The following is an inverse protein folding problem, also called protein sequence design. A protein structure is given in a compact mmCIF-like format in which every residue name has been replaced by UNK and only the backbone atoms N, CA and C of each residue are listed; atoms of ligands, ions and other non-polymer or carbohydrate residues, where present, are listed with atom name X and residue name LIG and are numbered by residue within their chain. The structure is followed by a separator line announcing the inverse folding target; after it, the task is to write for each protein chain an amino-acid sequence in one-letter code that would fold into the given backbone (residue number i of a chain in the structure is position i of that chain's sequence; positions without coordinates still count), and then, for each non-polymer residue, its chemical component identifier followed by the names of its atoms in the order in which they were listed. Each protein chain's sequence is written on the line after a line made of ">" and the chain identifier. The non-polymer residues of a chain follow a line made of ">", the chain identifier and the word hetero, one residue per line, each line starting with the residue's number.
data_IF_392447355579
#
_entry.id   IF_392447355579
#
_cell.length_a   1.000
_cell.length_b   1.000
_cell.length_c   1.000
_cell.angle_alpha   90.00
_cell.angle_beta   90.00
_cell.angle_gamma   90.00
#
_symmetry.space_group_name_H-M   'P 1'
#
loop_
_entity.id
_entity.type
_entity.pdbx_description
1 polymer ?
#
# COMPACT_ATOMS: atom_id res chain seq x y z
N UNK A 1 0.94 3.13 -15.00
CA UNK A 1 0.87 3.03 -13.36
C UNK A 1 0.47 1.97 -13.13
N UNK A 2 1.16 1.10 -12.50
CA UNK A 2 1.22 0.04 -11.91
C UNK A 2 1.48 -0.30 -10.53
N UNK A 3 1.14 -1.29 -9.98
CA UNK A 3 0.97 -1.67 -8.85
C UNK A 3 2.47 -1.74 -8.17
N UNK A 4 3.69 -1.79 -9.01
CA UNK A 4 5.00 -1.59 -8.33
C UNK A 4 5.90 -0.66 -8.08
N UNK A 5 4.91 0.45 -7.57
CA UNK A 5 5.41 1.67 -6.89
C UNK A 5 5.04 1.12 -5.18
N UNK A 6 3.83 0.78 -4.93
CA UNK A 6 3.12 0.64 -4.11
C UNK A 6 3.97 -0.78 -3.46
N UNK A 7 4.28 -1.73 -3.91
CA UNK A 7 5.03 -3.07 -3.93
C UNK A 7 6.86 -2.24 -3.43
N UNK A 8 7.20 -1.44 -3.54
CA UNK A 8 8.24 -0.59 -3.23
C UNK A 8 8.26 0.15 -1.94
N UNK A 9 6.83 1.06 -1.88
CA UNK A 9 6.82 1.06 -0.60
C UNK A 9 7.07 0.01 0.40
N UNK A 10 6.18 -0.70 0.53
CA UNK A 10 6.03 -2.07 0.71
C UNK A 10 7.03 -2.52 1.38
N UNK A 11 8.15 -2.73 0.57
CA UNK A 11 9.84 -3.54 0.59
C UNK A 11 10.20 -2.86 1.77
N UNK A 12 10.47 -1.14 1.48
CA UNK A 12 10.67 -0.30 2.58
C UNK A 12 10.85 -0.51 3.61
N UNK A 13 9.07 -0.35 3.90
CA UNK A 13 8.44 -0.21 5.45
C UNK A 13 9.17 -1.60 6.39
N UNK A 14 8.83 -2.91 5.12
CA UNK A 14 8.74 -3.88 5.82
C UNK A 14 10.06 -4.62 6.21
N UNK A 15 10.73 -4.11 5.60
CA UNK A 15 12.55 -4.19 5.67
C UNK A 15 12.50 -5.73 4.91
N UNK A 16 11.80 -6.21 3.74
CA UNK A 16 11.35 -7.07 2.80
C UNK A 16 11.78 -7.03 1.66
N UNK A 17 12.20 -8.39 1.21
CA UNK A 17 12.42 -8.24 -0.39
C UNK A 17 11.49 -9.15 -1.73
N UNK A 18 10.89 -9.49 -0.72
CA UNK A 18 10.25 -10.74 -1.23
C UNK A 18 8.61 -9.79 -0.96
N UNK A 19 7.86 -9.02 -1.63
CA UNK A 19 6.75 -8.66 -1.60
C UNK A 19 6.09 -8.57 -3.44
N UNK A 20 5.12 -9.55 -3.35
CA UNK A 20 4.36 -10.03 -4.57
C UNK A 20 3.05 -8.65 -4.22
N UNK A 21 2.59 -8.43 -5.82
CA UNK A 21 1.36 -7.42 -5.97
C UNK A 21 0.09 -7.72 -5.04
N UNK A 22 0.37 -9.01 -4.93
CA UNK A 22 -1.51 -9.40 -4.37
C UNK A 22 -1.13 -10.33 -2.90
N UNK A 23 0.13 -9.75 -2.12
CA UNK A 23 0.57 -10.10 -1.29
C UNK A 23 -0.40 -9.31 -0.32
N UNK A 24 -0.87 -10.28 1.37
CA UNK A 24 -1.42 -9.48 2.37
C UNK A 24 -0.53 -8.52 2.89
N UNK A 25 -0.31 -7.44 3.41
CA UNK A 25 0.98 -6.69 3.99
C UNK A 25 0.36 -7.04 5.50
N UNK A 26 -0.30 -7.68 6.00
CA UNK A 26 -0.20 -8.11 7.13
C UNK A 26 0.26 -9.88 7.62
N UNK A 27 -0.02 -10.31 6.78
CA UNK A 27 0.81 -11.59 6.46
C UNK A 27 2.43 -11.83 6.39
N UNK A 28 2.77 -10.16 5.66
CA UNK A 28 4.28 -10.20 5.14
C UNK A 28 4.79 -9.47 7.02
N UNK A 29 4.06 -9.59 7.71
CA UNK A 29 4.45 -8.64 9.03
C UNK A 29 4.48 -7.47 9.25
N UNK A 30 3.35 -6.66 8.47
CA UNK A 30 3.15 -5.63 8.46
C UNK A 30 1.81 -5.58 9.84
N UNK A 31 1.74 -4.26 11.03
CA UNK A 31 0.92 -3.73 11.30
C UNK A 31 0.78 -2.08 11.40
N UNK A 32 -0.53 -1.91 12.30
CA UNK A 32 -0.81 -0.58 12.00
C UNK A 32 0.01 0.34 11.56
N UNK A 33 0.93 0.38 12.68
CA UNK A 33 1.64 1.65 12.44
C UNK A 33 2.74 1.71 10.62
N UNK A 34 2.98 0.29 10.89
CA UNK A 34 3.39 0.48 9.39
C UNK A 34 2.11 1.00 8.55
N UNK A 35 1.77 0.18 8.74
CA UNK A 35 0.11 0.70 7.44
C UNK A 35 -0.08 2.03 7.54
N UNK A 36 0.19 2.75 8.71
CA UNK A 36 -0.23 4.27 8.69
C UNK A 36 1.04 4.80 7.74
N UNK A 37 2.34 4.54 7.94
CA UNK A 37 3.51 5.22 7.05
C UNK A 37 3.42 4.82 5.77
N UNK A 38 2.73 3.11 5.19
CA UNK A 38 2.30 3.20 3.66
C UNK A 38 1.81 4.15 2.87
N UNK A 39 0.35 3.92 3.81
CA UNK A 39 -0.80 5.38 3.27
C UNK A 39 0.15 6.75 3.64
N UNK A 40 0.85 7.07 4.07
CA UNK A 40 1.47 8.70 4.58
C UNK A 40 2.55 8.58 3.02
N UNK A 41 2.85 7.49 2.49
CA UNK A 41 3.85 7.34 1.69
C UNK A 41 3.09 7.50 0.19
N UNK A 42 1.98 6.62 0.56
CA UNK A 42 0.93 6.45 -0.56
C UNK A 42 0.26 7.88 -1.40
N UNK A 43 0.23 8.75 -0.37
CA UNK A 43 -0.36 10.30 -0.59
C UNK A 43 0.71 11.31 -0.84
N UNK A 44 1.78 11.09 -0.46
CA UNK A 44 3.30 11.85 -0.91
C UNK A 44 3.54 11.68 -2.53
N UNK A 45 3.14 10.24 -2.83
CA UNK A 45 3.25 9.74 -4.37
C UNK A 45 2.65 9.99 -5.07
N UNK A 46 1.57 9.66 -5.06
CA UNK A 46 0.18 9.52 -5.51
C UNK A 46 -0.70 10.91 -5.68
N UNK A 47 -0.48 11.68 -4.53
CA UNK A 47 -1.23 12.89 -4.00
C UNK A 47 -2.51 12.51 -3.63
N UNK A 48 -3.09 10.98 -3.52
CA UNK A 48 -4.25 10.68 -3.14
C UNK A 48 -4.13 10.18 -1.69
N UNK A 49 -4.91 10.72 -0.80
CA UNK A 49 -5.19 10.03 0.90
C UNK A 49 -6.33 8.89 0.86
N UNK A 50 -5.62 7.94 1.30
CA UNK A 50 -6.43 6.62 1.55
C UNK A 50 -6.77 6.74 3.06
N UNK A 51 -7.74 6.13 3.19
CA UNK A 51 -8.28 5.93 4.90
C UNK A 51 -8.01 4.25 5.00
N UNK A 52 -7.52 4.32 6.55
CA UNK A 52 -7.21 2.90 7.13
C UNK A 52 -8.27 1.99 6.88
N UNK A 53 -9.61 2.43 6.18
CA UNK A 53 -10.54 1.63 6.27
C UNK A 53 -10.03 0.92 4.71
N UNK A 54 -10.06 1.73 3.74
CA UNK A 54 -9.18 1.25 2.56
C UNK A 54 -8.07 0.37 2.29
N UNK A 55 -7.18 0.56 3.37
CA UNK A 55 -6.04 -0.64 3.94
C UNK A 55 -6.63 -1.73 4.05
N UNK A 56 -7.36 -1.83 5.03
CA UNK A 56 -8.00 -3.20 5.45
C UNK A 56 -8.65 -4.17 4.67
N UNK A 57 -9.66 -3.34 3.49
CA UNK A 57 -10.43 -3.70 2.77
C UNK A 57 -9.83 -4.31 1.59
N UNK A 58 -8.50 -4.02 0.85
CA UNK A 58 -7.68 -4.67 0.33
C UNK A 58 -6.32 -4.72 0.64
N UNK A 59 -5.90 -5.20 1.82
CA UNK A 59 -3.97 -5.18 1.89
C UNK A 59 -2.91 -5.26 1.17
N UNK A 60 -3.22 -5.46 -0.04
CA UNK A 60 -2.43 -5.73 -1.21
C UNK A 60 -2.14 -4.95 -2.01
N UNK A 61 -0.74 -4.60 -2.20
CA UNK A 61 0.23 -3.36 -3.16
C UNK A 61 -1.03 -3.05 -4.70
N UNK A 62 -1.69 -4.29 -4.96
CA UNK A 62 -2.45 -4.31 -6.11
C UNK A 62 -4.06 -3.77 -5.72
N UNK A 63 -4.31 -4.14 -4.41
CA UNK A 63 -6.06 -3.44 -4.04
C UNK A 63 -5.63 -2.12 -3.80
N UNK A 64 -4.65 -1.66 -2.82
CA UNK A 64 -4.24 -0.23 -3.03
C UNK A 64 -3.99 0.90 -3.96
N UNK A 65 -3.76 0.17 -5.13
CA UNK A 65 -3.21 0.79 -6.21
C UNK A 65 -4.78 0.88 -7.05
N UNK A 66 -5.33 0.20 -7.07
CA UNK A 66 -6.55 0.02 -7.58
C UNK A 66 -7.55 1.14 -7.00
N UNK A 67 -7.50 1.33 -6.04
CA UNK A 67 -8.41 2.18 -4.72
C UNK A 67 -7.53 3.70 -5.08
N UNK A 68 -6.36 4.18 -5.54
CA UNK A 68 -5.66 5.00 -5.18
C UNK A 68 -6.33 5.95 -7.10
N UNK A 69 -5.89 4.69 -8.40
CA UNK A 69 -6.61 4.78 -9.50
C UNK A 69 -8.17 5.10 -9.43
N UNK A 70 -8.56 4.74 -8.74
CA UNK A 70 -10.20 5.20 -8.56
C UNK A 70 -10.35 6.25 -7.85
N UNK A 71 -9.87 7.21 -7.46
CA UNK A 71 -9.86 8.14 -6.61
C UNK A 71 -9.14 9.45 -7.07
N UNK A 72 -8.58 8.74 -8.23
CA UNK A 72 -7.82 10.24 -9.11
C UNK A 72 -9.09 10.97 -10.23
N UNK A 73 -9.36 12.08 -10.26
CA UNK A 73 -10.17 12.82 -11.02
C UNK A 73 -9.69 12.64 -12.20
#
# INVERSE_FOLDING_TARGET
>A
MSADYIVQIFSRILDTSEVNPSSDFFELGGDSLLATRVLSAIAREFGTELLFEDFVDDPSAEGLFAKVAASAP
#
